data_IF_248139074693
#
_entry.id   IF_248139074693
#
_cell.length_a   1.000
_cell.length_b   1.000
_cell.length_c   1.000
_cell.angle_alpha   90.00
_cell.angle_beta   90.00
_cell.angle_gamma   90.00
#
_symmetry.space_group_name_H-M   'P 1'
#
loop_
_entity.id
_entity.type
_entity.pdbx_description
1 polymer ?
#
# COMPACT_ATOMS: atom_id res chain seq x y z
N UNK A 1 1.31 10.73 19.68
CA UNK A 1 1.06 9.80 18.48
C UNK A 1 2.25 8.79 18.38
N UNK A 2 1.88 7.74 19.48
CA UNK A 2 2.95 6.64 19.15
C UNK A 2 2.96 6.14 17.68
N UNK A 3 4.43 6.27 17.04
CA UNK A 3 4.60 6.15 15.58
C UNK A 3 4.64 4.21 15.81
N UNK A 4 3.68 3.63 15.63
CA UNK A 4 3.59 1.76 15.87
C UNK A 4 4.57 1.79 14.67
N UNK A 5 5.51 1.15 15.66
CA UNK A 5 6.74 0.89 14.84
C UNK A 5 6.62 -0.01 14.24
N UNK A 6 6.77 -0.51 12.90
CA UNK A 6 5.86 -1.14 11.49
C UNK A 6 6.72 -2.13 11.79
N UNK A 7 7.90 -2.23 12.72
CA UNK A 7 8.96 -3.78 12.87
C UNK A 7 8.30 -4.85 13.39
N UNK A 8 7.07 -4.61 13.45
CA UNK A 8 5.98 -6.17 14.14
C UNK A 8 5.06 -6.37 12.87
N UNK A 9 4.91 -5.78 11.76
CA UNK A 9 3.96 -5.98 10.97
C UNK A 9 4.56 -7.65 10.55
N UNK A 10 3.27 -8.96 10.12
CA UNK A 10 3.94 -9.98 9.59
C UNK A 10 4.26 -9.82 7.96
N UNK A 11 4.84 -10.39 7.07
CA UNK A 11 4.64 -10.45 6.06
C UNK A 11 3.74 -10.58 5.24
N UNK A 12 2.67 -11.21 6.10
CA UNK A 12 1.05 -11.56 5.63
C UNK A 12 0.35 -10.23 5.47
N UNK A 13 0.26 -9.71 6.59
CA UNK A 13 -0.44 -8.41 6.80
C UNK A 13 0.30 -7.49 5.87
N UNK A 14 1.61 -7.32 5.81
CA UNK A 14 1.58 -6.46 4.76
C UNK A 14 1.44 -6.90 3.09
N UNK A 15 1.31 -8.03 2.81
CA UNK A 15 0.98 -8.17 1.80
C UNK A 15 -0.51 -7.97 1.87
N UNK A 16 -1.71 -8.27 2.20
CA UNK A 16 -2.67 -7.72 2.36
C UNK A 16 -2.77 -6.39 2.33
N UNK A 17 -2.13 -5.81 2.68
CA UNK A 17 -2.36 -3.82 3.06
C UNK A 17 -1.95 -3.78 0.99
N UNK A 18 -0.39 -4.38 0.91
CA UNK A 18 -0.29 -3.97 -0.62
C UNK A 18 -1.44 -4.45 -1.55
N UNK A 19 -2.32 -5.73 -1.47
CA UNK A 19 -3.41 -5.94 -2.52
C UNK A 19 -4.87 -4.61 -2.07
N UNK A 20 -4.84 -4.26 -1.33
CA UNK A 20 -5.78 -3.36 -1.21
C UNK A 20 -5.50 -2.55 -1.63
N UNK A 21 -3.73 -1.55 -1.27
CA UNK A 21 -3.45 -0.43 -2.57
C UNK A 21 -3.58 -0.60 -3.74
N UNK A 22 -3.30 -1.73 -4.40
CA UNK A 22 -3.37 -2.16 -6.16
C UNK A 22 -5.37 -1.68 -6.11
N UNK A 23 -6.20 -2.45 -5.50
CA UNK A 23 -7.28 -2.42 -5.51
C UNK A 23 -7.69 -1.31 -6.00
N UNK A 24 -7.85 -0.23 -4.46
CA UNK A 24 -7.56 0.99 -4.83
C UNK A 24 -7.26 1.99 -5.61
N UNK A 25 -5.92 1.41 -5.95
CA UNK A 25 -5.43 2.40 -7.42
C UNK A 25 -6.08 2.29 -8.53
N UNK A 26 -6.48 0.61 -8.98
CA UNK A 26 -7.15 0.50 -10.34
C UNK A 26 -8.64 1.07 -9.71
N UNK A 27 -8.84 1.47 -8.77
CA UNK A 27 -10.46 2.28 -8.67
C UNK A 27 -10.20 3.82 -9.28
N UNK A 28 -9.03 4.24 -9.62
CA UNK A 28 -8.76 5.70 -9.87
C UNK A 28 -8.95 6.39 -8.22
N UNK A 29 -8.10 5.94 -7.39
CA UNK A 29 -8.02 6.76 -6.45
C UNK A 29 -7.04 7.34 -5.89
N UNK A 30 -6.62 8.30 -5.39
CA UNK A 30 -5.29 8.90 -5.56
C UNK A 30 -4.47 8.87 -4.57
N UNK A 31 -2.89 8.43 -5.30
CA UNK A 31 -1.85 8.15 -3.79
C UNK A 31 -2.08 8.78 -2.39
N UNK A 32 -2.65 10.06 -2.43
CA UNK A 32 -2.55 10.64 -1.03
C UNK A 32 -3.75 10.01 -0.17
N UNK A 33 -5.04 9.98 -0.84
CA UNK A 33 -5.83 9.26 -0.33
C UNK A 33 -5.71 7.67 -0.10
N UNK A 34 -4.90 7.11 -0.77
CA UNK A 34 -5.01 5.59 -0.47
C UNK A 34 -3.91 5.89 0.82
N UNK A 35 -2.93 6.47 0.95
CA UNK A 35 -2.03 6.72 2.05
C UNK A 35 -2.67 7.14 3.73
N UNK A 36 -3.97 8.02 3.17
CA UNK A 36 -5.09 8.12 4.37
C UNK A 36 -5.93 7.16 4.95
N UNK A 37 -6.14 5.98 3.76
CA UNK A 37 -7.04 5.29 3.85
C UNK A 37 -6.48 3.76 4.63
N UNK A 38 -5.17 3.60 4.14
CA UNK A 38 -4.49 2.34 4.40
C UNK A 38 -3.63 2.35 5.69
N UNK A 39 -3.68 3.69 6.47
CA UNK A 39 -2.70 4.06 7.07
C UNK A 39 -0.63 3.73 7.10
N UNK A 40 -0.70 3.28 5.45
CA UNK A 40 0.40 3.70 5.07
C UNK A 40 1.32 4.05 5.17
N UNK A 41 2.81 4.34 5.22
CA UNK A 41 3.40 5.40 4.97
C UNK A 41 3.56 5.66 3.16
N UNK A 42 3.28 6.99 2.74
CA UNK A 42 3.42 7.44 1.10
C UNK A 42 4.46 6.20 0.56
N UNK A 43 5.85 6.52 0.86
CA UNK A 43 6.81 5.74 0.37
C UNK A 43 6.33 4.12 -0.29
N UNK A 44 5.72 3.49 1.30
CA UNK A 44 4.95 2.32 0.80
C UNK A 44 3.90 2.21 -0.49
N UNK A 45 3.35 3.26 -0.46
CA UNK A 45 1.85 3.16 -1.18
C UNK A 45 2.64 3.21 -2.82
N UNK A 46 3.18 4.40 -2.67
CA UNK A 46 3.88 4.69 -3.84
C UNK A 46 4.90 3.32 -4.66
N UNK A 47 5.57 2.60 -3.85
CA UNK A 47 6.08 1.56 -4.48
C UNK A 47 5.65 0.15 -4.50
N UNK A 48 4.55 0.11 -3.98
CA UNK A 48 3.02 -0.59 -3.89
C UNK A 48 2.30 -0.53 -5.48
N UNK A 49 1.83 1.16 -6.23
CA UNK A 49 1.96 1.57 -7.52
C UNK A 49 2.74 0.95 -8.41
N UNK A 50 3.76 1.35 -8.19
CA UNK A 50 4.81 1.53 -9.13
C UNK A 50 5.06 -0.15 -9.27
N UNK A 51 5.23 -0.97 -8.60
CA UNK A 51 5.15 -2.33 -8.93
C UNK A 51 4.12 -2.78 -9.86
N UNK A 52 3.02 -2.83 -9.97
CA UNK A 52 1.83 -2.71 -10.26
C UNK A 52 1.68 -2.31 -12.00
N UNK A 53 2.19 -0.86 -11.82
CA UNK A 53 2.17 0.19 -13.04
C UNK A 53 3.10 -0.77 -13.85
N UNK A 54 4.65 -1.76 -13.40
CA UNK A 54 5.62 -2.01 -13.97
C UNK A 54 5.22 -3.50 -14.56
N UNK A 55 4.08 -3.82 -14.44
CA UNK A 55 3.41 -5.13 -15.04
C UNK A 55 3.72 -6.35 -13.82
N UNK A 56 4.65 -5.91 -12.75
CA UNK A 56 5.13 -6.98 -11.47
C UNK A 56 4.15 -7.68 -10.98
N UNK A 57 2.81 -7.15 -10.89
CA UNK A 57 2.08 -7.27 -9.88
C UNK A 57 0.61 -7.84 -10.27
N UNK A 58 0.54 -9.44 -10.94
CA UNK A 58 -0.42 -9.67 -10.93
C UNK A 58 -1.47 -9.73 -9.68
N UNK A 59 -2.37 -8.83 -9.03
CA UNK A 59 -3.41 -8.54 -8.40
C UNK A 59 -4.77 -9.42 -8.72
#
# INVERSE_FOLDING_TARGET
MEKESARNQTLEQLHERRKQVVRLHKKGIKIMQIVAMTGLSYPTVRAAVDLFDAGGWSA
#
